data_IF_016720017426
#
_entry.id   IF_016720017426
#
_cell.length_a   1.000
_cell.length_b   1.000
_cell.length_c   1.000
_cell.angle_alpha   90.00
_cell.angle_beta   90.00
_cell.angle_gamma   90.00
#
_symmetry.space_group_name_H-M   'P 1'
#
loop_
_entity.id
_entity.type
_entity.pdbx_description
1 polymer ?
#
# COMPACT_ATOMS: atom_id res chain seq x y z
N UNK A 1 0.72 12.89 -5.24
CA UNK A 1 1.37 13.22 -3.91
C UNK A 1 2.70 13.37 -4.28
N UNK A 2 2.87 15.00 -3.73
CA UNK A 2 4.09 15.54 -4.09
C UNK A 2 4.82 16.18 -3.12
N UNK A 3 6.22 16.38 -2.39
CA UNK A 3 7.25 16.98 -1.39
C UNK A 3 7.43 18.53 -1.72
N UNK A 4 7.24 19.12 -1.87
CA UNK A 4 7.71 20.49 -2.02
C UNK A 4 9.15 20.98 -0.70
N UNK A 5 10.49 20.53 -1.49
CA UNK A 5 11.35 20.86 -0.34
C UNK A 5 11.96 22.44 -1.15
N UNK A 6 12.73 23.48 -0.76
CA UNK A 6 14.03 24.44 -1.10
C UNK A 6 12.93 24.53 -2.51
N UNK A 7 12.19 25.23 -3.15
CA UNK A 7 11.44 25.12 -4.35
C UNK A 7 11.35 24.32 -5.45
N UNK A 8 11.86 23.15 -4.69
CA UNK A 8 11.73 22.07 -5.41
C UNK A 8 10.49 20.87 -5.53
N UNK A 9 10.26 20.33 -6.44
CA UNK A 9 8.93 19.20 -6.49
C UNK A 9 9.89 17.89 -6.37
N UNK A 10 9.26 17.33 -5.66
CA UNK A 10 9.71 15.75 -5.49
C UNK A 10 8.55 14.83 -5.60
N UNK A 11 8.47 13.76 -6.67
CA UNK A 11 7.18 13.03 -6.87
C UNK A 11 7.65 11.47 -6.19
N UNK A 12 6.84 10.87 -5.13
CA UNK A 12 7.06 9.67 -4.53
C UNK A 12 7.09 8.90 -5.38
N UNK A 13 8.41 7.53 -5.28
CA UNK A 13 8.30 6.56 -6.67
C UNK A 13 9.01 5.68 -5.42
N UNK A 14 8.51 4.17 -5.77
CA UNK A 14 8.93 3.12 -5.51
C UNK A 14 10.05 2.58 -6.07
N UNK A 15 11.26 2.41 -5.31
CA UNK A 15 12.40 2.00 -5.18
C UNK A 15 13.15 0.55 -4.92
N UNK A 16 13.64 0.03 -5.50
CA UNK A 16 13.84 -1.37 -4.64
C UNK A 16 15.13 -1.29 -3.63
N UNK A 17 14.20 -1.71 -2.51
CA UNK A 17 15.28 -1.49 -1.29
C UNK A 17 16.83 -1.83 -1.09
N UNK A 18 17.35 -1.57 -1.10
CA UNK A 18 18.92 -1.66 -1.20
C UNK A 18 19.07 -2.79 0.07
N UNK A 19 20.37 -3.46 0.25
CA UNK A 19 20.90 -4.29 1.59
C UNK A 19 21.07 -3.43 2.08
N UNK A 20 20.65 -2.55 3.38
CA UNK A 20 21.28 -2.25 4.47
C UNK A 20 22.13 -3.00 5.40
N UNK A 21 22.98 -2.78 5.70
CA UNK A 21 23.85 -3.42 6.68
C UNK A 21 23.74 -3.17 8.16
N UNK A 22 22.41 -2.93 8.75
CA UNK A 22 21.90 -2.78 9.75
C UNK A 22 21.24 -4.34 10.60
N UNK A 23 22.18 -4.90 11.26
CA UNK A 23 22.14 -5.98 12.14
C UNK A 23 21.60 -5.51 13.31
N UNK A 24 21.14 -5.25 13.87
CA UNK A 24 20.41 -4.77 15.30
C UNK A 24 19.33 -5.75 15.63
N UNK A 25 20.06 -7.08 15.95
CA UNK A 25 19.10 -7.88 16.61
C UNK A 25 18.65 -7.96 17.99
N UNK A 26 17.39 -8.16 17.76
CA UNK A 26 16.98 -8.21 19.47
C UNK A 26 17.87 -9.10 20.94
N UNK A 27 18.19 -8.60 21.65
CA UNK A 27 19.11 -9.82 22.82
C UNK A 27 17.98 -10.67 23.07
N UNK A 28 17.82 -12.09 23.07
CA UNK A 28 17.07 -13.50 22.98
C UNK A 28 16.39 -13.41 24.14
N UNK A 29 17.35 -12.85 25.50
CA UNK A 29 17.18 -12.85 26.88
C UNK A 29 15.99 -11.44 27.81
N UNK A 30 16.32 -11.07 26.72
CA UNK A 30 15.31 -9.59 26.60
C UNK A 30 13.48 -9.53 26.69
N UNK A 31 12.93 -8.75 26.79
CA UNK A 31 11.39 -8.65 26.25
C UNK A 31 11.20 -8.10 25.22
N UNK A 32 9.64 -9.42 23.97
CA UNK A 32 9.61 -8.71 22.71
C UNK A 32 7.84 -8.39 22.91
N UNK A 33 7.43 -7.38 23.31
CA UNK A 33 6.15 -6.67 23.14
C UNK A 33 5.95 -6.89 21.68
N UNK A 34 4.62 -7.03 21.69
CA UNK A 34 3.61 -7.99 20.60
C UNK A 34 2.21 -6.88 20.75
N UNK A 35 1.88 -6.05 19.52
CA UNK A 35 0.74 -4.97 19.54
C UNK A 35 -0.20 -6.13 18.47
N UNK A 36 -1.36 -6.11 18.55
CA UNK A 36 -2.43 -6.65 17.92
C UNK A 36 -1.88 -8.26 17.81
N UNK A 37 -1.97 -8.87 19.08
CA UNK A 37 -1.30 -10.36 18.96
C UNK A 37 -2.92 -10.91 18.21
N UNK A 38 -4.09 -10.63 18.33
CA UNK A 38 -4.92 -11.10 17.60
C UNK A 38 -4.88 -11.63 16.10
N UNK A 39 -3.95 -10.46 15.34
CA UNK A 39 -4.16 -10.52 14.32
C UNK A 39 -3.30 -11.65 13.89
N UNK A 40 -3.63 -12.54 12.63
CA UNK A 40 -3.03 -13.79 12.46
C UNK A 40 -1.16 -13.44 11.86
N UNK A 41 -1.51 -12.14 11.14
CA UNK A 41 0.12 -11.99 11.14
C UNK A 41 1.40 -11.73 12.38
N UNK A 42 0.56 -11.11 13.28
CA UNK A 42 1.41 -10.74 14.44
C UNK A 42 1.62 -11.93 15.09
N UNK A 43 0.93 -13.52 15.09
CA UNK A 43 1.12 -14.47 15.18
C UNK A 43 1.95 -15.47 15.10
N UNK A 44 2.28 -14.97 13.45
CA UNK A 44 3.18 -15.49 12.61
C UNK A 44 4.41 -15.21 12.81
N UNK A 45 4.69 -13.94 12.85
CA UNK A 45 5.83 -13.17 13.16
C UNK A 45 6.06 -13.26 14.64
N UNK A 46 5.62 -13.05 15.96
CA UNK A 46 5.65 -13.72 17.16
C UNK A 46 6.49 -14.85 17.43
N UNK A 47 6.01 -16.19 16.25
CA UNK A 47 6.30 -17.63 16.40
C UNK A 47 7.58 -17.52 15.97
N UNK A 48 7.53 -16.66 14.67
CA UNK A 48 9.45 -16.70 13.99
C UNK A 48 10.25 -15.99 14.96
N UNK A 49 9.77 -14.95 15.66
CA UNK A 49 10.79 -14.44 16.55
C UNK A 49 11.24 -15.05 17.85
N UNK A 50 9.87 -16.15 18.14
CA UNK A 50 10.60 -17.41 19.18
C UNK A 50 11.33 -18.31 18.67
N UNK A 51 11.36 -19.06 17.19
CA UNK A 51 11.61 -19.80 16.33
C UNK A 51 13.00 -19.51 16.21
N UNK A 52 13.53 -18.64 15.25
CA UNK A 52 14.52 -17.93 14.48
C UNK A 52 15.35 -16.89 15.30
N UNK A 53 14.93 -16.38 16.27
CA UNK A 53 15.24 -15.16 17.14
C UNK A 53 15.77 -15.72 18.39
N UNK A 54 15.26 -16.81 19.02
CA UNK A 54 15.15 -17.67 19.89
C UNK A 54 14.82 -16.65 21.74
N UNK A 55 13.52 -15.50 20.87
CA UNK A 55 13.46 -14.85 22.42
C UNK A 55 12.91 -15.70 23.07
N UNK A 56 12.99 -15.83 24.36
CA UNK A 56 12.71 -16.14 25.41
C UNK A 56 11.30 -15.57 26.76
N UNK A 57 11.41 -14.40 26.12
CA UNK A 57 10.19 -13.69 26.81
C UNK A 57 9.45 -12.32 25.85
N UNK A 58 8.04 -12.91 25.74
CA UNK A 58 6.82 -12.30 25.05
C UNK A 58 5.85 -11.55 26.00
N UNK A 59 5.52 -10.52 25.71
CA UNK A 59 4.47 -10.06 25.97
C UNK A 59 3.18 -10.15 25.03
N UNK A 60 2.11 -10.74 25.10
CA UNK A 60 1.06 -10.18 23.96
C UNK A 60 0.18 -9.55 24.15
N UNK A 61 0.09 -7.92 23.35
CA UNK A 61 -0.90 -6.80 23.90
C UNK A 61 -2.72 -7.15 22.48
N UNK A 62 -3.46 -7.51 22.89
CA UNK A 62 -4.47 -8.07 22.26
C UNK A 62 -5.46 -7.56 22.74
N UNK A 63 -7.20 -7.42 22.09
CA UNK A 63 -7.92 -6.89 21.66
C UNK A 63 -8.95 -7.86 22.88
N UNK A 64 -8.53 -9.10 22.70
CA UNK A 64 -9.20 -10.73 22.73
C UNK A 64 -8.23 -11.61 23.06
N UNK A 65 -8.35 -12.62 24.30
CA UNK A 65 -7.55 -13.64 24.68
C UNK A 65 -7.26 -14.28 23.48
N UNK A 66 -5.87 -14.68 23.06
CA UNK A 66 -5.20 -15.34 22.63
C UNK A 66 -4.75 -16.72 23.07
N UNK A 67 -5.68 -17.89 23.68
CA UNK A 67 -4.47 -18.89 24.81
C UNK A 67 -4.37 -19.52 23.85
N UNK A 68 -4.41 -20.24 22.44
CA UNK A 68 -3.64 -20.64 21.06
C UNK A 68 -2.60 -20.63 20.99
N UNK A 69 -2.20 -19.23 20.94
CA UNK A 69 -1.06 -18.23 20.88
C UNK A 69 -0.29 -18.33 21.51
N UNK A 70 -0.69 -18.28 23.14
CA UNK A 70 0.23 -18.58 24.71
C UNK A 70 0.82 -19.74 24.26
N UNK A 71 -0.21 -21.15 23.92
CA UNK A 71 0.07 -22.32 24.42
C UNK A 71 1.40 -22.73 23.28
N UNK A 72 0.99 -21.87 21.81
CA UNK A 72 2.17 -22.46 20.65
C UNK A 72 3.61 -21.78 20.86
N UNK A 73 3.45 -20.45 21.09
CA UNK A 73 4.88 -19.65 21.70
C UNK A 73 5.18 -20.74 23.24
N UNK A 74 4.39 -20.95 24.31
CA UNK A 74 5.21 -21.72 25.09
C UNK A 74 6.19 -22.83 24.58
N UNK A 75 5.13 -24.28 23.80
CA UNK A 75 5.77 -24.92 23.50
C UNK A 75 6.84 -24.40 22.35
N UNK A 76 6.79 -23.82 21.86
CA UNK A 76 8.68 -23.22 21.30
C UNK A 76 9.35 -22.77 21.75
N UNK A 77 9.02 -22.65 23.66
CA UNK A 77 10.16 -22.43 24.48
C UNK A 77 10.22 -21.14 25.38
N UNK A 78 9.42 -19.86 24.79
CA UNK A 78 9.04 -18.67 25.09
C UNK A 78 8.15 -18.80 26.48
N UNK A 79 8.36 -18.16 27.58
CA UNK A 79 7.62 -17.22 28.53
C UNK A 79 7.33 -16.57 27.90
N UNK A 80 5.66 -16.55 27.97
CA UNK A 80 4.82 -15.69 27.40
C UNK A 80 3.95 -15.30 28.64
N UNK A 81 3.46 -13.47 28.46
CA UNK A 81 2.52 -13.15 29.30
C UNK A 81 1.34 -12.65 27.83
N UNK A 82 0.50 -12.71 28.63
CA UNK A 82 -0.86 -11.86 27.71
C UNK A 82 -1.81 -10.81 28.64
N UNK A 83 -1.58 -9.76 28.07
CA UNK A 83 -2.56 -8.75 28.23
C UNK A 83 -3.96 -8.06 27.22
N UNK A 84 -4.65 -8.58 27.88
CA UNK A 84 -6.12 -8.25 27.43
C UNK A 84 -6.59 -6.17 27.54
N UNK A 85 -6.37 -5.42 26.30
CA UNK A 85 -7.02 -4.24 26.09
C UNK A 85 -7.47 -3.60 25.26
N UNK A 86 -7.73 -2.42 25.50
CA UNK A 86 -8.29 -1.55 24.40
C UNK A 86 -7.07 -1.01 23.80
N UNK A 87 -7.13 -0.59 22.62
CA UNK A 87 -6.32 0.19 22.18
C UNK A 87 -6.36 1.68 22.13
N UNK A 88 -5.26 1.86 22.32
CA UNK A 88 -5.28 3.88 22.79
C UNK A 88 -5.00 3.90 23.98
N UNK A 89 -5.49 2.72 25.35
CA UNK A 89 -5.08 2.79 26.55
C UNK A 89 -3.78 3.03 26.74
N UNK A 90 -3.13 4.17 26.46
CA UNK A 90 -1.89 4.42 27.26
C UNK A 90 -1.48 3.89 28.99
N UNK A 91 -2.29 3.73 29.78
CA UNK A 91 -2.24 3.62 31.17
C UNK A 91 -1.47 2.06 30.91
N UNK A 92 -2.23 1.62 30.45
CA UNK A 92 -2.02 -0.21 30.04
C UNK A 92 -1.02 0.02 29.49
N UNK A 93 -0.77 0.40 28.38
CA UNK A 93 0.59 0.79 27.50
C UNK A 93 1.65 0.56 28.25
N UNK A 94 1.77 1.65 29.28
CA UNK A 94 2.55 1.68 30.49
C UNK A 94 2.97 1.03 31.29
N UNK A 95 2.00 0.37 31.91
CA UNK A 95 2.26 -0.96 32.77
C UNK A 95 2.45 -2.06 32.06
N UNK A 96 2.22 -2.26 30.83
CA UNK A 96 3.25 -3.62 30.19
C UNK A 96 4.40 -3.31 30.22
N UNK A 97 5.05 -2.29 29.84
CA UNK A 97 6.16 -1.79 29.82
C UNK A 97 7.08 -1.94 30.92
N UNK A 98 6.13 -1.59 32.63
CA UNK A 98 6.53 -1.71 33.55
C UNK A 98 6.75 -2.92 34.17
N UNK A 99 5.87 -3.70 33.58
CA UNK A 99 5.79 -5.18 34.63
C UNK A 99 6.17 -6.26 33.34
N UNK A 100 6.45 -5.56 32.06
CA UNK A 100 7.90 -6.30 31.29
C UNK A 100 8.37 -7.75 31.86
N UNK A 101 9.34 -7.28 32.91
CA UNK A 101 10.53 -7.98 33.15
C UNK A 101 11.57 -7.47 32.77
N UNK A 102 12.28 -8.72 31.99
CA UNK A 102 13.68 -8.35 31.31
C UNK A 102 13.61 -6.62 30.80
N UNK A 103 14.40 -6.16 29.96
CA UNK A 103 14.70 -4.76 29.55
C UNK A 103 13.77 -5.24 28.08
N UNK A 104 12.82 -4.57 27.51
CA UNK A 104 12.10 -4.68 25.86
C UNK A 104 13.54 -4.52 25.00
N UNK A 105 13.45 -5.33 24.33
CA UNK A 105 14.47 -5.83 23.36
C UNK A 105 14.10 -5.82 21.79
N UNK A 106 12.76 -6.31 21.60
CA UNK A 106 12.08 -5.70 20.35
C UNK A 106 10.72 -5.00 20.81
N UNK A 107 9.84 -4.26 19.33
CA UNK A 107 9.01 -4.02 19.92
C UNK A 107 8.15 -4.42 18.39
N UNK A 108 6.82 -4.70 18.66
CA UNK A 108 6.12 -5.45 16.95
C UNK A 108 4.76 -4.77 17.38
N UNK A 109 4.11 -3.91 16.55
CA UNK A 109 3.32 -3.60 16.41
C UNK A 109 2.22 -4.24 14.83
N UNK A 110 1.28 -4.63 15.06
CA UNK A 110 0.49 -5.20 13.63
C UNK A 110 -0.66 -4.45 13.90
N UNK A 111 -1.00 -3.91 13.05
CA UNK A 111 -2.69 -3.73 12.30
C UNK A 111 -2.87 -4.58 11.70
N UNK A 112 -3.95 -5.02 11.62
CA UNK A 112 -4.82 -5.86 10.70
C UNK A 112 -5.20 -4.90 9.65
N UNK A 113 -6.31 -5.54 8.59
CA UNK A 113 -6.85 -5.08 7.39
C UNK A 113 -7.97 -4.04 8.22
N UNK A 114 -8.46 -2.99 7.80
CA UNK A 114 -9.66 -2.47 8.24
C UNK A 114 -10.29 -2.63 7.29
N UNK A 115 -12.25 -2.91 7.55
CA UNK A 115 -12.90 -3.17 7.14
C UNK A 115 -12.92 -1.77 6.68
N UNK A 116 -13.06 -1.22 5.58
CA UNK A 116 -13.65 0.60 4.82
C UNK A 116 -14.38 0.66 5.76
N UNK A 117 -14.80 2.11 6.30
CA UNK A 117 -16.34 2.88 6.74
C UNK A 117 -17.09 2.62 5.13
N UNK A 118 -17.86 1.52 5.03
CA UNK A 118 -18.75 1.51 3.44
C UNK A 118 -19.47 2.92 3.56
N UNK A 119 -19.88 3.53 4.44
CA UNK A 119 -20.18 4.70 5.29
C UNK A 119 -19.49 5.87 5.39
N UNK A 120 -19.66 7.40 5.03
CA UNK A 120 -19.00 8.51 5.42
C UNK A 120 -19.38 8.68 7.15
N UNK A 121 -20.27 7.62 7.75
CA UNK A 121 -21.21 8.02 9.21
C UNK A 121 -20.40 6.83 10.04
N UNK A 122 -19.49 6.06 9.75
CA UNK A 122 -18.73 4.99 10.56
C UNK A 122 -17.67 5.92 11.76
N UNK A 123 -18.02 5.52 12.83
CA UNK A 123 -17.15 6.19 13.70
C UNK A 123 -15.86 5.16 13.57
N UNK A 124 -14.81 5.78 12.87
CA UNK A 124 -13.17 5.66 12.70
C UNK A 124 -12.87 5.28 14.46
N UNK A 125 -12.75 4.09 14.74
CA UNK A 125 -12.24 3.82 15.81
C UNK A 125 -10.88 3.82 15.86
N UNK A 126 -9.97 5.12 16.19
CA UNK A 126 -8.68 5.49 15.98
C UNK A 126 -7.51 4.95 16.83
N UNK A 127 -8.00 4.18 18.38
CA UNK A 127 -7.75 3.38 19.21
C UNK A 127 -5.91 2.54 18.74
N UNK A 128 -6.74 1.33 17.48
CA UNK A 128 -5.31 1.02 16.83
C UNK A 128 -3.76 1.78 16.64
N UNK A 129 -4.46 2.82 16.31
CA UNK A 129 -3.04 3.88 15.52
C UNK A 129 -2.67 4.63 16.43
N UNK A 130 -3.22 4.74 17.81
CA UNK A 130 -2.61 5.64 18.91
C UNK A 130 -1.58 4.81 19.68
N UNK A 131 -1.96 3.63 19.48
CA UNK A 131 -0.82 3.04 20.34
C UNK A 131 0.85 2.90 19.20
N UNK A 132 0.93 3.17 18.15
CA UNK A 132 2.50 3.75 17.47
C UNK A 132 3.03 5.05 18.28
N UNK A 133 2.45 6.03 18.36
CA UNK A 133 2.61 7.02 18.79
C UNK A 133 3.18 7.22 20.10
N UNK A 134 2.69 6.76 21.25
CA UNK A 134 2.68 6.26 22.46
C UNK A 134 4.05 5.23 22.82
N UNK A 135 4.01 4.44 21.52
CA UNK A 135 5.04 3.47 21.60
C UNK A 135 5.97 4.25 21.36
N UNK A 136 6.50 5.41 19.95
CA UNK A 136 7.39 5.99 20.30
C UNK A 136 7.92 6.64 21.64
N UNK A 137 6.86 7.42 22.21
CA UNK A 137 7.31 7.90 23.40
C UNK A 137 8.33 7.29 24.56
N UNK A 138 7.11 6.13 24.74
CA UNK A 138 7.98 5.18 25.56
C UNK A 138 9.04 4.50 26.05
N UNK A 139 9.56 4.53 24.54
CA UNK A 139 10.67 3.94 23.75
C UNK A 139 11.98 5.17 23.93
N UNK A 140 12.15 6.13 24.08
CA UNK A 140 13.07 7.35 23.26
C UNK A 140 13.95 6.88 24.75
N UNK A 141 13.89 7.02 25.74
CA UNK A 141 14.68 6.73 26.58
C UNK A 141 15.85 5.52 26.42
N UNK A 142 14.98 4.24 26.34
CA UNK A 142 15.57 3.17 26.46
C UNK A 142 15.28 2.47 24.98
N UNK A 143 15.58 2.85 23.48
CA UNK A 143 15.21 2.58 22.85
C UNK A 143 15.72 0.77 22.21
N UNK A 144 14.97 0.01 21.84
CA UNK A 144 14.29 -1.37 21.62
C UNK A 144 15.61 -1.80 20.32
N UNK A 145 16.31 -2.25 20.56
CA UNK A 145 16.75 -2.65 19.35
C UNK A 145 16.14 -3.47 17.94
N UNK A 146 15.03 -3.57 17.81
CA UNK A 146 13.90 -3.91 16.92
C UNK A 146 12.67 -2.94 17.41
N UNK A 147 12.57 -2.32 16.61
CA UNK A 147 11.04 -1.16 16.31
C UNK A 147 10.27 -1.56 15.17
N UNK A 148 8.63 -2.71 15.02
CA UNK A 148 8.66 -2.60 13.77
C UNK A 148 7.07 -2.48 13.91
N UNK A 149 6.55 -1.33 13.15
CA UNK A 149 5.21 -0.99 12.97
C UNK A 149 4.63 -1.77 11.62
N UNK A 150 3.74 -2.73 11.40
CA UNK A 150 3.40 -3.47 10.53
C UNK A 150 1.86 -4.09 9.81
N UNK A 151 1.79 -3.31 9.11
CA UNK A 151 0.35 -3.12 8.28
C UNK A 151 0.13 -3.33 6.70
N UNK A 152 -0.99 -4.66 6.67
CA UNK A 152 -1.55 -4.49 5.10
C UNK A 152 -1.18 -3.11 3.58
N UNK A 153 -0.94 -2.76 2.68
CA UNK A 153 -0.85 -1.70 2.01
C UNK A 153 -2.27 -1.31 1.94
N UNK A 154 -3.50 -2.18 1.79
CA UNK A 154 -5.02 -1.41 1.62
C UNK A 154 -5.38 -0.52 3.17
N UNK A 155 -4.71 -0.82 4.09
CA UNK A 155 -4.79 -0.27 4.73
C UNK A 155 -3.93 0.96 5.55
N UNK A 156 -4.30 1.87 4.40
CA UNK A 156 -3.86 3.66 4.39
C UNK A 156 -3.40 4.31 5.35
N UNK A 157 -4.95 4.70 6.09
CA UNK A 157 -4.71 5.05 7.56
C UNK A 157 -3.29 4.44 8.61
N UNK A 158 -3.48 3.46 9.02
CA UNK A 158 -2.64 2.93 9.70
C UNK A 158 -1.25 2.85 8.94
N UNK A 159 -0.89 2.54 7.87
CA UNK A 159 0.40 2.82 6.63
C UNK A 159 0.84 4.10 7.14
N UNK A 160 0.11 5.38 7.10
CA UNK A 160 0.17 6.31 6.91
C UNK A 160 0.94 6.58 8.44
N UNK A 161 0.24 6.53 9.34
CA UNK A 161 0.77 6.50 10.86
C UNK A 161 2.13 5.89 11.23
N UNK A 162 2.03 4.77 10.67
CA UNK A 162 3.60 4.16 11.11
C UNK A 162 4.77 4.87 10.02
N UNK A 163 4.27 4.65 8.85
CA UNK A 163 5.38 5.64 8.30
C UNK A 163 5.97 7.37 8.80
N UNK A 164 5.08 7.74 9.26
CA UNK A 164 5.50 9.10 9.96
C UNK A 164 6.01 8.48 11.47
N UNK A 165 5.75 7.50 12.49
CA UNK A 165 6.01 7.15 13.35
C UNK A 165 7.48 7.07 13.28
N UNK A 166 7.93 5.76 12.23
CA UNK A 166 9.22 5.63 11.78
C UNK A 166 10.02 6.83 11.22
N UNK A 167 10.02 7.50 10.23
CA UNK A 167 10.12 8.36 9.91
C UNK A 167 11.02 9.42 11.07
N UNK A 168 9.83 9.81 12.04
CA UNK A 168 10.50 10.45 13.00
C UNK A 168 11.31 9.84 14.47
N UNK A 169 11.67 8.46 14.48
CA UNK A 169 12.11 7.89 14.84
C UNK A 169 13.65 7.54 14.66
N UNK A 170 13.59 7.38 13.01
CA UNK A 170 14.77 7.90 12.37
C UNK A 170 15.84 9.41 12.01
N UNK A 171 14.73 10.41 12.09
CA UNK A 171 15.14 11.64 12.38
C UNK A 171 15.50 12.06 13.19
N UNK A 172 15.50 11.39 15.10
CA UNK A 172 16.00 11.07 16.30
C UNK A 172 17.32 10.49 16.45
N UNK A 173 17.55 9.22 15.33
CA UNK A 173 18.55 8.64 14.96
C UNK A 173 18.48 6.96 15.96
N UNK A 174 16.87 6.87 16.50
CA UNK A 174 16.41 5.77 16.95
C UNK A 174 15.38 5.14 15.53
N UNK A 175 15.93 3.73 16.39
CA UNK A 175 15.71 1.89 15.50
C UNK A 175 14.21 2.31 15.08
N UNK A 176 13.55 2.38 13.97
CA UNK A 176 12.24 1.70 13.45
C UNK A 176 11.98 1.26 11.98
N UNK A 177 10.52 0.53 11.37
CA UNK A 177 10.81 0.32 10.90
C UNK A 177 9.19 -0.18 10.77
N UNK A 178 8.76 0.87 9.37
CA UNK A 178 7.18 1.11 8.59
C UNK A 178 7.39 -0.28 7.64
N UNK A 179 6.79 -1.27 7.94
CA UNK A 179 6.61 -2.78 6.99
C UNK A 179 5.46 -2.62 6.31
N UNK A 180 4.88 -2.49 5.33
CA UNK A 180 4.15 -2.38 4.42
C UNK A 180 3.52 -3.82 3.92
N UNK A 181 2.70 -4.91 3.86
CA UNK A 181 2.37 -5.78 3.13
C UNK A 181 1.37 -6.12 2.31
N UNK A 182 2.35 -6.28 1.09
CA UNK A 182 1.18 -6.79 -0.25
C UNK A 182 0.06 -7.95 0.10
N UNK A 183 -1.06 -7.92 -1.02
CA UNK A 183 -2.30 -8.91 -0.78
C UNK A 183 -1.38 -10.46 -0.19
N UNK A 184 -2.51 -11.39 0.47
CA UNK A 184 -1.81 -11.69 1.56
C UNK A 184 -1.66 -13.22 0.72
N UNK A 185 -2.64 -13.37 -0.52
CA UNK A 185 -2.45 -14.84 -0.69
C UNK A 185 -1.41 -14.61 -2.02
N UNK A 186 -0.81 -13.45 -2.38
CA UNK A 186 0.40 -13.66 -3.08
C UNK A 186 1.43 -14.37 -2.24
N UNK A 187 1.70 -14.22 -1.20
CA UNK A 187 2.87 -14.88 -0.40
C UNK A 187 2.69 -15.88 0.40
N UNK A 188 3.54 -16.82 0.53
CA UNK A 188 3.56 -18.26 1.46
C UNK A 188 3.93 -17.42 2.77
N UNK A 189 3.65 -18.36 3.68
CA UNK A 189 4.26 -17.71 4.99
C UNK A 189 6.02 -18.01 5.19
N UNK A 190 6.37 -18.61 4.54
CA UNK A 190 7.88 -18.91 4.25
C UNK A 190 8.27 -17.78 3.58
N UNK A 191 7.74 -16.87 2.58
CA UNK A 191 8.21 -15.82 1.88
C UNK A 191 8.20 -14.43 2.64
N UNK A 192 6.89 -14.33 3.54
CA UNK A 192 6.66 -13.97 4.13
C UNK A 192 7.60 -13.28 5.34
N UNK A 193 7.84 -14.82 6.17
CA UNK A 193 8.99 -14.80 7.06
C UNK A 193 10.15 -14.05 6.42
N UNK A 194 10.61 -14.59 5.47
CA UNK A 194 11.82 -14.55 4.72
C UNK A 194 11.92 -12.61 4.45
N UNK A 195 11.11 -12.03 4.03
CA UNK A 195 11.06 -10.87 3.71
C UNK A 195 10.94 -9.88 4.67
N UNK A 196 10.36 -10.32 6.00
CA UNK A 196 10.28 -9.71 7.50
C UNK A 196 11.76 -9.58 7.92
N UNK A 197 12.82 -10.93 7.65
CA UNK A 197 14.04 -11.02 8.10
C UNK A 197 14.75 -10.41 7.03
N UNK A 198 14.91 -10.11 5.75
CA UNK A 198 15.36 -9.06 4.91
C UNK A 198 14.79 -7.44 4.98
N UNK A 199 13.04 -7.27 5.42
CA UNK A 199 13.34 -5.58 5.47
C UNK A 199 14.14 -5.58 7.42
N UNK A 200 13.98 -6.21 8.05
CA UNK A 200 15.07 -5.58 9.09
C UNK A 200 16.40 -5.33 9.14
N UNK A 201 17.03 -5.82 8.22
CA UNK A 201 18.34 -5.48 7.45
C UNK A 201 18.70 -4.11 6.79
N UNK A 202 17.53 -3.52 6.18
CA UNK A 202 17.21 -2.35 5.34
C UNK A 202 17.03 -1.03 5.96
N UNK A 203 17.59 -0.45 6.27
CA UNK A 203 18.51 1.13 6.69
C UNK A 203 17.27 2.14 5.73
N UNK A 204 16.12 1.90 5.73
CA UNK A 204 14.96 2.71 5.35
C UNK A 204 13.81 2.67 6.48
N UNK A 205 13.13 3.64 6.65
CA UNK A 205 12.22 4.10 7.38
C UNK A 205 10.79 3.11 7.14
N UNK A 206 10.93 2.65 5.85
CA UNK A 206 9.57 2.49 5.64
C UNK A 206 9.59 1.53 4.03
N UNK A 207 9.48 0.15 4.32
CA UNK A 207 9.84 -0.78 3.35
C UNK A 207 8.16 -1.64 2.89
N UNK A 208 8.60 -1.78 1.94
CA UNK A 208 7.08 -2.73 1.17
C UNK A 208 7.46 -4.23 0.73
N UNK A 209 6.71 -5.02 1.20
CA UNK A 209 6.86 -6.38 1.58
C UNK A 209 5.94 -6.68 0.07
N UNK A 210 5.91 -6.74 -1.06
CA UNK A 210 4.69 -6.73 -2.09
C UNK A 210 5.36 -7.62 -3.12
N UNK A 211 5.07 -8.82 -3.77
CA UNK A 211 5.61 -9.37 -4.74
C UNK A 211 5.43 -8.49 -6.12
N UNK A 212 6.11 -7.96 -6.28
CA UNK A 212 6.19 -7.40 -7.12
C UNK A 212 6.96 -7.94 -8.54
N UNK A 213 5.77 -8.81 -9.27
CA UNK A 213 5.95 -8.70 -11.12
C UNK A 213 6.79 -7.41 -11.43
N UNK A 214 8.46 -7.49 -11.56
CA UNK A 214 9.28 -6.48 -12.14
C UNK A 214 8.16 -7.50 -13.36
N UNK A 215 7.85 -6.34 -14.26
CA UNK A 215 8.44 -6.16 -15.87
C UNK A 215 9.80 -5.99 -15.67
N UNK A 216 10.73 -7.10 -15.31
CA UNK A 216 11.49 -7.51 -16.16
C UNK A 216 10.74 -7.61 -17.76
N UNK A 217 11.29 -6.15 -18.22
CA UNK A 217 11.53 -6.27 -20.01
C UNK A 217 10.74 -7.63 -20.78
N UNK A 218 9.79 -7.99 -20.41
CA UNK A 218 8.87 -9.00 -21.45
C UNK A 218 9.10 -8.76 -22.24
N UNK A 219 9.82 -8.70 -22.85
CA UNK A 219 10.36 -9.88 -23.96
C UNK A 219 10.21 -11.18 -23.34
N UNK A 220 9.18 -11.94 -23.53
CA UNK A 220 9.11 -12.91 -24.20
C UNK A 220 7.67 -13.58 -24.28
N UNK A 221 6.57 -13.27 -23.16
CA UNK A 221 5.36 -14.44 -23.03
C UNK A 221 3.85 -13.46 -22.82
N UNK A 222 3.90 -12.20 -23.01
CA UNK A 222 2.73 -11.67 -23.12
C UNK A 222 2.03 -11.03 -24.42
N UNK A 223 0.89 -10.87 -24.78
CA UNK A 223 0.00 -10.83 -25.87
C UNK A 223 1.26 -10.26 -26.97
N UNK A 224 1.41 -8.70 -26.49
CA UNK A 224 2.98 -8.03 -26.80
C UNK A 224 3.87 -8.58 -27.79
N UNK A 225 4.47 -9.62 -26.51
CA UNK A 225 5.49 -10.77 -27.59
C UNK A 225 4.97 -11.70 -28.25
N UNK A 226 3.62 -12.54 -28.31
CA UNK A 226 2.83 -12.99 -29.39
C UNK A 226 2.98 -12.28 -30.93
N UNK A 227 2.59 -11.09 -30.63
CA UNK A 227 2.52 -9.83 -31.62
C UNK A 227 3.75 -9.31 -32.57
N UNK A 228 4.84 -9.48 -31.24
CA UNK A 228 5.74 -8.93 -32.22
C UNK A 228 6.41 -10.15 -32.83
N UNK A 229 6.30 -11.54 -32.64
CA UNK A 229 6.61 -12.63 -32.95
C UNK A 229 5.84 -12.85 -34.51
N UNK A 230 4.81 -12.23 -34.99
CA UNK A 230 4.30 -12.13 -36.06
C UNK A 230 4.52 -11.38 -37.42
N UNK A 231 4.64 -11.77 -38.33
CA UNK A 231 5.13 -11.27 -39.80
C UNK A 231 4.23 -9.95 -39.55
N UNK A 232 5.25 -9.07 -39.75
CA UNK A 232 4.59 -7.31 -40.04
C UNK A 232 3.48 -7.53 -40.69
N UNK A 233 2.77 -7.93 -41.97
CA UNK A 233 1.44 -8.24 -42.36
C UNK A 233 0.18 -8.56 -41.27
N UNK A 234 0.78 -9.90 -40.36
CA UNK A 234 -0.03 -10.45 -39.65
C UNK A 234 -0.46 -9.34 -38.04
N UNK A 235 0.05 -8.38 -37.70
CA UNK A 235 0.35 -7.84 -37.07
C UNK A 235 -1.14 -6.78 -36.64
N UNK A 236 -1.65 -6.54 -37.39
CA UNK A 236 -2.84 -5.70 -37.91
C UNK A 236 -3.79 -6.32 -37.65
N UNK A 237 -3.98 -7.20 -38.19
CA UNK A 237 -5.22 -8.66 -37.63
C UNK A 237 -4.95 -9.00 -36.83
N UNK A 238 -4.19 -9.02 -36.21
CA UNK A 238 -4.01 -9.85 -34.59
C UNK A 238 -4.33 -8.73 -33.49
N UNK A 239 -4.12 -7.53 -34.02
CA UNK A 239 -4.18 -6.42 -32.59
C UNK A 239 -5.67 -6.16 -32.74
N UNK A 240 -6.29 -6.43 -33.95
CA UNK A 240 -8.01 -6.09 -33.90
C UNK A 240 -8.45 -7.30 -33.40
N UNK A 241 -8.20 -8.47 -33.58
CA UNK A 241 -8.73 -9.49 -33.06
C UNK A 241 -8.21 -9.57 -31.19
N UNK A 242 -7.10 -9.03 -30.88
CA UNK A 242 -7.42 -9.22 -29.53
C UNK A 242 -8.19 -7.59 -29.14
N UNK A 243 -8.68 -6.73 -29.76
CA UNK A 243 -9.14 -5.18 -29.19
C UNK A 243 -10.43 -5.80 -29.57
N UNK A 244 -11.35 -6.53 -30.15
CA UNK A 244 -12.83 -7.44 -30.40
C UNK A 244 -12.65 -8.24 -29.43
N UNK A 245 -12.14 -9.00 -28.82
CA UNK A 245 -12.02 -10.06 -28.28
C UNK A 245 -11.99 -9.28 -26.63
N UNK A 246 -11.53 -8.16 -26.39
CA UNK A 246 -11.85 -7.60 -25.17
C UNK A 246 -13.13 -6.20 -24.74
N UNK A 247 -13.26 -6.15 -26.04
CA UNK A 247 -14.79 -5.35 -25.92
C UNK A 247 -16.12 -6.84 -25.70
N UNK A 248 -15.57 -7.87 -26.68
CA UNK A 248 -16.92 -8.41 -26.26
C UNK A 248 -17.07 -8.91 -25.04
N UNK A 249 -15.71 -9.11 -23.96
CA UNK A 249 -15.90 -9.51 -23.01
C UNK A 249 -16.70 -8.52 -21.82
N UNK A 250 -16.25 -7.23 -22.65
CA UNK A 250 -17.35 -5.97 -21.74
C UNK A 250 -18.61 -5.99 -21.93
N UNK A 251 -19.11 -5.97 -23.30
CA UNK A 251 -20.33 -6.03 -23.71
C UNK A 251 -20.99 -7.37 -23.65
N UNK A 252 -20.39 -9.01 -23.15
CA UNK A 252 -21.10 -9.99 -22.62
C UNK A 252 -21.19 -10.84 -24.10
N UNK A 253 -20.41 -10.80 -25.18
CA UNK A 253 -20.15 -11.83 -26.13
C UNK A 253 -21.14 -11.42 -26.74
N UNK A 254 -21.35 -9.80 -27.08
CA UNK A 254 -22.22 -9.49 -28.32
C UNK A 254 -21.19 -9.34 -29.58
N UNK A 255 -21.63 -10.08 -30.61
CA UNK A 255 -20.62 -9.69 -32.37
C UNK A 255 -20.76 -8.34 -32.23
N UNK A 256 -19.28 -7.60 -32.31
CA UNK A 256 -18.54 -6.61 -32.42
C UNK A 256 -17.81 -6.39 -33.47
N UNK A 257 -18.26 -5.69 -34.48
CA UNK A 257 -17.85 -5.27 -35.76
C UNK A 257 -16.05 -4.22 -35.27
N UNK A 258 -14.92 -4.33 -36.25
CA UNK A 258 -14.21 -3.53 -36.76
C UNK A 258 -14.47 -2.14 -36.59
N UNK A 259 -14.84 -1.57 -37.29
CA UNK A 259 -16.02 -0.35 -38.20
C UNK A 259 -16.90 0.13 -37.06
N UNK A 260 -17.75 -0.45 -35.97
CA UNK A 260 -18.69 -0.51 -35.31
C UNK A 260 -18.32 0.99 -34.53
N UNK A 261 -19.04 1.61 -34.44
CA UNK A 261 -18.88 2.87 -33.29
C UNK A 261 -18.94 2.27 -31.26
N UNK A 262 -18.03 2.61 -30.73
CA UNK A 262 -18.15 2.06 -29.04
C UNK A 262 -19.33 2.93 -28.16
N UNK A 263 -20.09 4.11 -29.47
CA UNK A 263 -21.26 4.85 -28.81
C UNK A 263 -22.11 3.42 -29.31
N UNK A 264 -22.70 3.08 -30.40
CA UNK A 264 -23.21 2.33 -31.23
C UNK A 264 -23.45 0.93 -30.19
N UNK A 265 -22.25 0.31 -29.72
CA UNK A 265 -22.10 -0.55 -29.10
C UNK A 265 -22.97 -0.70 -27.52
N UNK A 266 -22.65 0.52 -26.72
CA UNK A 266 -23.22 1.05 -25.63
C UNK A 266 -22.43 1.25 -24.50
N UNK A 267 -20.75 1.41 -25.37
CA UNK A 267 -19.85 1.48 -24.33
C UNK A 267 -20.52 3.03 -23.30
N UNK A 268 -19.83 2.53 -21.98
CA UNK A 268 -20.07 3.39 -21.20
C UNK A 268 -19.11 4.31 -20.77
N UNK A 269 -18.89 5.35 -19.83
CA UNK A 269 -17.72 5.89 -19.34
C UNK A 269 -16.87 4.86 -18.38
N UNK A 270 -17.76 4.24 -17.43
CA UNK A 270 -17.25 2.81 -17.31
C UNK A 270 -16.79 1.99 -17.44
N UNK A 271 -17.00 1.12 -18.48
CA UNK A 271 -16.88 0.33 -19.57
C UNK A 271 -15.83 0.65 -20.57
N UNK A 272 -15.60 2.07 -20.87
CA UNK A 272 -14.06 2.97 -21.64
C UNK A 272 -12.62 3.15 -20.22
N UNK A 273 -13.54 2.76 -19.29
CA UNK A 273 -11.99 2.92 -18.25
C UNK A 273 -11.35 1.66 -18.41
N UNK A 274 -12.47 0.34 -18.04
CA UNK A 274 -12.49 -1.14 -17.82
C UNK A 274 -11.34 -1.91 -19.07
N UNK A 275 -12.07 -1.21 -20.70
CA UNK A 275 -11.69 -1.91 -21.84
C UNK A 275 -10.09 -1.21 -21.61
N UNK A 276 -9.64 0.40 -21.46
CA UNK A 276 -8.50 1.27 -20.99
C UNK A 276 -7.64 -0.33 -20.34
N UNK A 277 -7.97 -0.69 -19.09
CA UNK A 277 -7.44 -1.00 -18.33
C UNK A 277 -6.78 -2.63 -18.59
N UNK A 278 -7.92 -3.97 -19.06
CA UNK A 278 -7.57 -4.68 -19.98
C UNK A 278 -6.35 -4.61 -21.10
N UNK A 279 -6.58 -3.81 -22.18
CA UNK A 279 -5.67 -3.81 -23.21
C UNK A 279 -4.17 -2.83 -22.54
N UNK A 280 -4.34 -2.30 -21.53
CA UNK A 280 -2.94 -1.93 -20.69
C UNK A 280 -2.13 -3.21 -20.19
N UNK A 281 -3.13 -4.06 -19.33
CA UNK A 281 -2.52 -5.32 -19.29
C UNK A 281 -2.38 -6.38 -20.43
N UNK A 282 -2.95 -6.76 -21.12
CA UNK A 282 -2.51 -6.78 -22.23
C UNK A 282 -1.46 -7.18 -23.38
N UNK A 283 -1.07 -5.59 -23.56
CA UNK A 283 -0.16 -5.23 -24.42
C UNK A 283 1.17 -4.43 -23.89
N UNK A 284 1.10 -4.24 -22.14
CA UNK A 284 2.11 -3.47 -21.75
C UNK A 284 2.42 -2.32 -21.84
N UNK A 285 0.94 -1.46 -22.74
CA UNK A 285 1.19 -0.30 -22.71
C UNK A 285 0.85 0.61 -21.68
N UNK A 286 1.25 1.91 -21.11
CA UNK A 286 0.51 3.07 -20.73
C UNK A 286 -0.58 3.68 -22.13
N UNK A 287 -1.55 3.16 -21.45
CA UNK A 287 -2.61 4.14 -22.16
C UNK A 287 -3.45 5.12 -21.53
N UNK A 288 -3.86 6.12 -22.42
CA UNK A 288 -4.57 7.31 -21.68
C UNK A 288 -6.38 7.09 -21.41
N UNK A 289 -6.47 7.52 -20.29
CA UNK A 289 -7.96 7.08 -19.86
C UNK A 289 -8.86 7.83 -20.93
N UNK A 290 -8.48 9.05 -21.98
CA UNK A 290 -9.57 8.95 -23.15
C UNK A 290 -9.70 8.16 -23.93
N UNK A 291 -8.51 6.95 -24.37
CA UNK A 291 -8.55 6.24 -25.37
C UNK A 291 -10.24 6.16 -26.72
N UNK A 292 -11.15 5.35 -25.76
CA UNK A 292 -11.84 5.30 -26.07
C UNK A 292 -13.31 6.35 -27.17
N UNK A 293 -12.74 7.38 -26.56
CA UNK A 293 -13.00 8.83 -27.05
C UNK A 293 -12.24 9.25 -28.19
N UNK A 294 -10.64 8.89 -28.11
CA UNK A 294 -10.07 9.20 -29.20
C UNK A 294 -9.56 9.07 -30.35
N UNK A 295 -10.40 7.46 -30.06
CA UNK A 295 -10.22 6.21 -30.84
C UNK A 295 -11.63 5.73 -31.15
N UNK A 296 -12.76 5.98 -31.54
CA UNK A 296 -14.44 5.95 -31.44
C UNK A 296 -14.38 4.34 -31.83
N UNK A 297 -13.86 3.43 -32.54
CA UNK A 297 -14.22 2.56 -33.07
C UNK A 297 -12.35 1.21 -32.92
N UNK A 298 -12.97 -0.12 -32.87
CA UNK A 298 -11.82 -1.02 -32.84
C UNK A 298 -10.24 -0.97 -33.52
N UNK A 299 -10.88 -0.47 -35.05
CA UNK A 299 -9.87 -0.28 -35.76
C UNK A 299 -8.57 0.89 -35.52
N UNK A 300 -10.08 1.54 -35.22
CA UNK A 300 -8.89 3.39 -34.70
C UNK A 300 -7.68 2.90 -33.63
N UNK A 301 -8.70 1.99 -32.92
CA UNK A 301 -7.87 1.07 -31.87
C UNK A 301 -6.64 0.84 -31.85
N UNK A 302 -7.30 -0.36 -32.93
CA UNK A 302 -5.76 -1.27 -33.07
C UNK A 302 -4.91 -0.56 -33.95
N UNK A 303 -5.36 0.24 -34.82
CA UNK A 303 -3.87 1.43 -35.60
C UNK A 303 -2.99 1.91 -34.40
N UNK A 304 -3.64 2.58 -33.29
CA UNK A 304 -3.26 3.30 -32.51
C UNK A 304 -2.25 2.15 -31.95
N UNK A 305 -3.00 1.08 -31.04
CA UNK A 305 -2.09 0.44 -30.51
C UNK A 305 -0.96 -0.29 -31.12
N UNK A 306 -1.05 -0.07 -32.53
CA UNK A 306 -0.08 -1.32 -33.68
C UNK A 306 1.20 -0.05 -33.88
N UNK A 307 1.09 1.30 -33.92
CA UNK A 307 2.20 2.59 -33.98
C UNK A 307 2.71 2.68 -32.38
N UNK A 308 2.07 2.35 -31.28
CA UNK A 308 2.94 2.55 -30.05
C UNK A 308 3.87 0.79 -30.18
N UNK A 309 2.90 -0.24 -30.52
CA UNK A 309 4.30 -1.45 -30.11
C UNK A 309 5.48 -1.46 -31.21
N UNK A 310 4.74 -1.26 -32.34
CA UNK A 310 5.84 -1.63 -33.87
C UNK A 310 6.71 -0.48 -34.10
N UNK A 311 6.12 0.99 -33.50
CA UNK A 311 6.83 1.96 -34.03
C UNK A 311 6.71 2.14 -35.50
N UNK A 312 5.80 1.42 -36.00
CA UNK A 312 5.30 2.11 -37.48
C UNK A 312 4.69 3.49 -37.08
N UNK A 313 5.60 4.89 -37.64
CA UNK A 313 5.19 5.76 -38.17
C UNK A 313 4.52 6.01 -39.14
N UNK A 314 3.16 5.11 -39.45
CA UNK A 314 2.60 5.36 -40.58
C UNK A 314 1.08 4.77 -40.65
N UNK A 315 0.23 5.77 -39.84
CA UNK A 315 -0.95 5.76 -40.12
C UNK A 315 -1.46 7.30 -39.87
N UNK A 316 -1.78 8.01 -40.81
CA UNK A 316 -1.62 9.62 -40.98
C UNK A 316 -3.50 9.43 -40.55
N UNK A 317 -4.09 10.08 -39.95
CA UNK A 317 -5.24 10.23 -39.48
C UNK A 317 -5.76 11.47 -40.42
N UNK A 318 -7.32 11.77 -41.09
CA UNK A 318 -7.38 12.47 -41.31
C UNK A 318 -7.17 14.21 -41.25
N UNK A 319 -6.72 15.13 -42.18
CA UNK A 319 -6.14 16.55 -41.79
C UNK A 319 -6.87 17.43 -40.67
N UNK A 320 -6.32 17.62 -40.01
CA UNK A 320 -6.80 18.65 -39.05
C UNK A 320 -5.09 19.83 -39.27
N UNK A 321 -5.16 20.44 -39.62
CA UNK A 321 -4.11 21.75 -39.82
C UNK A 321 -3.63 21.48 -38.09
N UNK A 322 -1.86 21.38 -38.44
CA UNK A 322 -1.12 21.64 -36.86
C UNK A 322 -1.50 22.84 -36.61
N UNK A 323 -2.17 22.56 -35.53
CA UNK A 323 -2.40 23.88 -33.91
C UNK A 323 -1.19 23.37 -33.58
N UNK A 324 -0.19 24.68 -33.40
CA UNK A 324 1.21 24.56 -32.48
C UNK A 324 1.15 23.85 -31.31
N UNK A 325 1.43 23.05 -30.93
CA UNK A 325 1.57 22.02 -29.99
C UNK A 325 2.12 23.57 -28.33
N UNK A 326 0.65 24.25 -28.02
CA UNK A 326 1.07 24.81 -27.00
C UNK A 326 1.77 23.85 -26.00
N UNK A 327 2.83 23.96 -25.71
CA UNK A 327 3.48 23.85 -24.54
C UNK A 327 2.38 23.19 -23.80
N UNK A 328 2.46 22.35 -22.77
CA UNK A 328 2.00 21.96 -21.53
C UNK A 328 2.40 22.85 -20.71
N UNK A 329 1.88 23.84 -20.99
CA UNK A 329 1.62 24.91 -19.35
C UNK A 329 0.80 24.24 -18.98
N UNK A 330 1.19 22.81 -18.12
CA UNK A 330 0.49 22.57 -16.70
C UNK A 330 0.99 23.85 -15.99
N UNK A 331 -0.69 24.38 -15.89
CA UNK A 331 -0.74 25.14 -15.26
C UNK A 331 -0.74 24.47 -13.46
N UNK A 332 0.36 24.90 -12.76
CA UNK A 332 0.83 23.67 -12.04
C UNK A 332 -0.45 24.09 -10.50
N UNK A 333 -1.64 23.00 -10.46
CA UNK A 333 -2.18 23.50 -9.06
C UNK A 333 -1.34 22.58 -8.13
N UNK A 334 -0.66 23.75 -7.44
CA UNK A 334 -0.25 23.78 -6.60
C UNK A 334 -1.24 23.56 -5.11
N UNK A 335 -0.94 22.82 -4.49
CA UNK A 335 -1.57 22.69 -2.99
C UNK A 335 -0.27 23.02 -2.21
N UNK A 336 -0.28 24.09 -1.86
CA UNK A 336 0.85 25.11 -1.17
C UNK A 336 0.61 24.90 0.33
N UNK A 337 -0.38 23.96 0.91
CA UNK A 337 -0.44 23.98 2.21
C UNK A 337 -1.60 22.29 2.81
N UNK A 338 -1.47 22.01 3.34
CA UNK A 338 -2.73 21.21 3.54
C UNK A 338 -3.84 22.10 4.26
N UNK A 339 -4.49 22.64 3.76
CA UNK A 339 -6.29 23.19 4.51
C UNK A 339 -7.13 21.87 5.07
N UNK A 340 -6.14 21.20 6.01
CA UNK A 340 -7.28 20.72 6.93
C UNK A 340 -8.56 20.94 7.55
N UNK A 341 -9.38 19.94 6.92
CA UNK A 341 -10.83 20.49 7.65
C UNK A 341 -11.23 18.98 8.16
N UNK A 342 -10.37 18.82 8.95
CA UNK A 342 -10.80 17.10 9.65
C UNK A 342 -11.87 17.30 10.21
N UNK A 343 -12.26 16.02 10.65
CA UNK A 343 -13.15 16.21 11.99
C UNK A 343 -12.83 16.69 13.07
N UNK A 344 -13.70 17.31 14.25
CA UNK A 344 -13.12 17.95 15.26
C UNK A 344 -12.63 19.55 15.22
N UNK A 345 -12.50 19.74 14.07
CA UNK A 345 -12.65 21.20 14.15
C UNK A 345 -10.44 21.37 13.61
N UNK A 346 -9.98 20.05 13.65
CA UNK A 346 -8.41 20.08 13.36
C UNK A 346 -8.33 20.77 12.00
N UNK A 347 -7.50 21.35 11.74
CA UNK A 347 -6.62 22.48 10.73
C UNK A 347 -5.68 22.55 10.67
N UNK A 348 -4.70 21.69 10.91
CA UNK A 348 -2.89 21.73 11.43
C UNK A 348 -2.45 20.40 11.68
N UNK A 349 -1.49 19.77 10.84
CA UNK A 349 -0.73 18.53 11.50
C UNK A 349 -0.36 18.45 12.81
N UNK A 350 0.02 19.79 13.15
CA UNK A 350 0.40 19.75 14.54
C UNK A 350 -1.25 18.92 15.53
N UNK A 351 -2.25 19.54 15.09
CA UNK A 351 -3.73 19.45 15.88
C UNK A 351 -3.74 18.20 15.15
N UNK A 352 -3.96 17.70 14.31
CA UNK A 352 -3.78 16.20 14.26
C UNK A 352 -3.28 15.43 15.29
N UNK A 353 -1.61 15.85 15.14
CA UNK A 353 -1.16 15.06 16.06
C UNK A 353 -1.51 14.97 17.56
N UNK A 354 -1.84 16.27 17.77
CA UNK A 354 -2.43 16.47 19.45
C UNK A 354 -4.16 15.81 19.41
N UNK A 355 -4.64 15.74 18.69
CA UNK A 355 -6.12 14.69 18.23
C UNK A 355 -5.99 13.53 18.76
N UNK A 356 -5.15 12.55 17.76
CA UNK A 356 -4.37 11.52 17.96
C UNK A 356 -3.71 10.94 19.02
N UNK A 357 -2.99 12.13 19.71
CA UNK A 357 -1.84 11.72 21.22
C UNK A 357 -2.80 11.47 21.90
N UNK A 358 -4.11 12.66 22.16
CA UNK A 358 -4.93 12.46 23.27
C UNK A 358 -5.93 11.79 23.40
N UNK A 359 -6.38 10.77 22.08
CA UNK A 359 -7.21 10.15 21.88
C UNK A 359 -8.09 10.90 21.63
N UNK A 360 -8.60 12.15 21.07
CA UNK A 360 -10.21 13.00 20.69
C UNK A 360 -10.90 12.20 19.21
N UNK A 361 -12.01 12.20 19.37
CA UNK A 361 -12.67 11.49 18.22
C UNK A 361 -13.00 13.19 17.30
N UNK A 362 -13.09 13.43 15.98
CA UNK A 362 -13.49 14.43 15.89
C UNK A 362 -14.78 14.37 14.40
N UNK A 363 -15.85 13.08 14.62
CA UNK A 363 -16.54 12.46 14.44
C UNK A 363 -17.64 13.31 15.16
N UNK A 364 -18.66 14.27 14.30
CA UNK A 364 -20.25 14.95 14.99
C UNK A 364 -21.62 14.54 14.38
N UNK A 365 -22.36 14.60 15.31
CA UNK A 365 -23.34 14.19 14.52
C UNK A 365 -23.93 15.15 13.36
N UNK A 366 -25.32 14.64 12.08
CA UNK A 366 -25.66 15.55 11.12
C UNK A 366 -26.08 17.31 11.64
N UNK A 367 -25.29 17.79 10.84
CA UNK A 367 -26.11 19.88 11.20
C UNK A 367 -27.76 19.59 10.61
N UNK A 368 -28.22 20.44 11.81
CA UNK A 368 -29.34 20.16 11.95
C UNK A 368 -29.48 21.74 10.86
N UNK A 369 -28.96 22.67 10.32
CA UNK A 369 -29.11 24.20 10.03
C UNK A 369 -28.88 23.82 8.42
N UNK A 370 -28.86 22.81 7.77
CA UNK A 370 -28.93 22.58 6.44
C UNK A 370 -30.41 21.91 6.07
N UNK A 371 -31.27 22.44 5.77
CA UNK A 371 -32.68 22.31 5.70
C UNK A 371 -33.03 22.55 3.76
#
# INVERSE_FOLDING_TARGET
RALVRGGEVLVPRLARAGSGQRVSRPDPDGTVLVFGADQEQAAELAGHLVAAYGIRHVRLLARTAVPDLVARLTELGASVTQTVRAPGDRASLAEAFQTAGPPVTAVLQVAGPETLPTTLTGEVELGPLQDAPALDELTRETPPALFVLSAPIDNGPAHAVFQAVANRRHAAGLPALALGWGPREELTSRERLALFDAATTVDDASVLAIRHELAASAVDTGAAGRLARLPAAERGRALLDLVLSEVGVITGGRPVHGRQSFRDIGMTSTSAVELRGRLAAATGLALPATLAFDYPNPDALAAYLGGRLFGDTSAAGPDMEPADPAAPSGEPIAIVGMACRLPGGVTSPEELWELLSSGGDGISGFPTDRG
#
